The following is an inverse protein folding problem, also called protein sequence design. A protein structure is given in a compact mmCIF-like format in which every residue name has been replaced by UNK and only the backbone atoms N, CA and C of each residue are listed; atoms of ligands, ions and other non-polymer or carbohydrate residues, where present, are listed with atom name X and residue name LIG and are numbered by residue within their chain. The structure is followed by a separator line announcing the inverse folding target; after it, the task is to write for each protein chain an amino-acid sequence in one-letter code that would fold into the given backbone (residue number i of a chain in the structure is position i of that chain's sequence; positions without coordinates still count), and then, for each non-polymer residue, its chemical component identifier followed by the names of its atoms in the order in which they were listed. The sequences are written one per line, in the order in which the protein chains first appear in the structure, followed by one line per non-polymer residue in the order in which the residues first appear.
data_IF_716474746704
#
_entry.id   IF_716474746704
#
_cell.length_a   1.000
_cell.length_b   1.000
_cell.length_c   1.000
_cell.angle_alpha   90.00
_cell.angle_beta   90.00
_cell.angle_gamma   90.00
#
_symmetry.space_group_name_H-M   'P 1'
#
loop_
_entity.id
_entity.type
_entity.pdbx_description
1 polymer ?
#
# COMPACT_ATOMS: atom_id res chain seq x y z
N UNK A 1 8.68 -11.29 17.25
CA UNK A 1 8.14 -9.81 17.10
C UNK A 1 8.93 -8.54 15.91
N UNK A 2 10.23 -8.62 15.70
CA UNK A 2 11.27 -8.24 15.20
C UNK A 2 11.16 -8.61 13.68
N UNK A 3 10.75 -9.87 13.32
CA UNK A 3 10.80 -10.53 11.90
C UNK A 3 9.39 -9.78 11.02
N UNK A 4 8.16 -9.48 11.55
CA UNK A 4 6.77 -9.05 11.38
C UNK A 4 7.03 -7.71 10.64
N UNK A 5 8.08 -6.70 11.76
CA UNK A 5 8.38 -5.34 11.37
C UNK A 5 8.78 -5.43 10.16
N UNK A 6 10.25 -6.09 9.78
CA UNK A 6 11.10 -5.93 9.00
C UNK A 6 10.41 -6.29 7.63
N UNK A 7 9.37 -6.93 7.91
CA UNK A 7 8.71 -7.42 6.59
C UNK A 7 7.58 -6.90 6.06
N UNK A 8 6.95 -5.71 6.50
CA UNK A 8 5.56 -5.33 6.70
C UNK A 8 5.47 -5.36 5.48
N UNK A 9 6.39 -5.08 4.20
CA UNK A 9 5.43 -4.82 3.34
C UNK A 9 5.28 -6.52 2.47
N UNK A 10 5.78 -7.43 2.93
CA UNK A 10 5.03 -8.79 2.48
C UNK A 10 4.16 -9.26 2.81
N UNK A 11 3.86 -8.54 3.67
CA UNK A 11 2.29 -8.96 4.31
C UNK A 11 1.49 -8.41 3.49
N UNK A 12 1.65 -7.45 2.59
CA UNK A 12 0.24 -6.40 1.88
C UNK A 12 -0.14 -7.36 0.73
N UNK A 13 0.66 -8.75 0.33
CA UNK A 13 0.52 -9.58 -0.77
C UNK A 13 -0.48 -10.51 -0.34
N UNK A 14 -0.30 -11.06 1.26
CA UNK A 14 -1.19 -12.43 1.59
C UNK A 14 -2.65 -11.33 2.37
N UNK A 15 -2.02 -9.89 2.56
CA UNK A 15 -3.33 -9.02 2.81
C UNK A 15 -4.15 -9.41 1.76
N UNK A 16 -3.81 -8.90 0.27
CA UNK A 16 -4.61 -8.51 -0.97
C UNK A 16 -5.20 -9.62 -1.40
N UNK A 17 -4.32 -10.96 -1.25
CA UNK A 17 -5.09 -12.34 -1.45
C UNK A 17 -6.47 -12.76 -0.61
N UNK A 18 -6.07 -12.70 0.75
CA UNK A 18 -7.13 -12.99 1.96
C UNK A 18 -8.35 -12.26 1.60
N UNK A 19 -7.96 -10.52 1.05
CA UNK A 19 -9.36 -9.52 0.69
C UNK A 19 -9.81 -10.23 -0.42
N UNK A 20 -9.47 -10.90 -1.51
CA UNK A 20 -9.53 -11.49 -2.86
C UNK A 20 -10.53 -13.13 -2.06
N UNK A 21 -9.97 -13.49 -1.65
CA UNK A 21 -10.92 -14.55 -1.39
C UNK A 21 -11.88 -14.75 -0.40
N UNK A 22 -12.00 -13.70 0.79
CA UNK A 22 -12.77 -13.14 1.17
C UNK A 22 -14.01 -12.36 0.69
N UNK A 23 -13.51 -11.15 -0.28
CA UNK A 23 -14.80 -10.37 -0.81
C UNK A 23 -16.26 -10.98 -1.38
N UNK A 24 -15.95 -12.29 -1.95
CA UNK A 24 -17.42 -12.56 -2.65
C UNK A 24 -18.46 -13.36 -1.33
N UNK A 25 -17.46 -13.94 -0.41
CA UNK A 25 -18.38 -14.03 0.90
C UNK A 25 -19.10 -13.06 1.77
N UNK A 26 -18.19 -11.82 2.00
CA UNK A 26 -18.46 -10.61 2.45
C UNK A 26 -19.16 -9.87 1.72
N UNK A 27 -19.45 -9.94 0.61
CA UNK A 27 -20.61 -9.53 -0.19
C UNK A 27 -21.63 -10.11 -0.57
N UNK A 28 -21.68 -11.63 0.13
CA UNK A 28 -22.63 -12.40 -0.75
C UNK A 28 -23.52 -12.29 1.25
N UNK A 29 -23.19 -11.68 1.95
CA UNK A 29 -23.94 -11.25 3.37
C UNK A 29 -24.80 -9.96 3.25
N UNK A 30 -24.16 -8.73 2.30
CA UNK A 30 -24.94 -7.75 2.38
C UNK A 30 -26.02 -8.11 1.18
N UNK A 31 -25.46 -8.71 0.22
CA UNK A 31 -26.85 -8.80 -0.89
C UNK A 31 -26.68 -10.74 -1.52
N UNK A 32 -27.91 -11.26 -1.80
CA UNK A 32 -27.72 -12.47 -1.98
C UNK A 32 -27.63 -12.38 -3.18
N UNK A 33 -27.92 -11.41 -4.18
CA UNK A 33 -27.90 -11.38 -5.88
C UNK A 33 -26.79 -11.13 -6.33
N UNK A 34 -25.89 -10.25 -5.33
CA UNK A 34 -24.48 -10.01 -5.74
C UNK A 34 -23.69 -11.12 -6.34
N UNK A 35 -23.57 -11.12 -8.15
CA UNK A 35 -23.16 -12.07 -8.82
C UNK A 35 -22.14 -12.30 -8.31
N UNK A 36 -20.80 -12.93 -8.19
CA UNK A 36 -19.52 -12.95 -8.44
C UNK A 36 -18.48 -11.98 -8.56
N UNK A 37 -19.17 -11.53 -9.92
CA UNK A 37 -18.24 -10.78 -10.79
C UNK A 37 -19.32 -9.54 -11.06
N UNK A 38 -20.18 -9.36 -10.34
CA UNK A 38 -21.03 -8.16 -10.55
C UNK A 38 -20.06 -6.83 -10.51
N UNK A 39 -19.70 -5.46 -11.20
CA UNK A 39 -19.25 -4.85 -10.96
C UNK A 39 -19.68 -3.57 -10.12
N UNK A 40 -19.79 -4.06 -8.85
CA UNK A 40 -20.73 -3.14 -7.46
C UNK A 40 -19.32 -2.46 -6.83
N UNK A 41 -19.70 -0.97 -6.83
CA UNK A 41 -18.89 0.22 -6.49
C UNK A 41 -17.73 -0.76 -5.01
N UNK A 42 -18.77 -1.63 -4.47
CA UNK A 42 -17.36 -2.34 -3.10
C UNK A 42 -16.38 -3.00 -3.93
N UNK A 43 -16.67 -3.89 -4.80
CA UNK A 43 -15.45 -4.50 -5.55
C UNK A 43 -14.74 -3.80 -6.35
N UNK A 44 -14.90 -2.84 -6.72
CA UNK A 44 -13.54 -2.19 -6.80
C UNK A 44 -12.91 -1.67 -6.19
N UNK A 45 -13.39 -1.03 -5.16
CA UNK A 45 -12.52 -0.68 -4.10
C UNK A 45 -11.49 -1.44 -3.59
N UNK A 46 -12.30 -3.41 -3.24
CA UNK A 46 -11.42 -4.20 -2.89
C UNK A 46 -9.85 -4.86 -4.34
N UNK A 47 -10.27 -4.78 -5.49
CA UNK A 47 -9.70 -5.06 -6.61
C UNK A 47 -8.95 -4.06 -6.36
N UNK A 48 -8.96 -2.24 -6.22
CA UNK A 48 -8.20 -1.07 -6.62
C UNK A 48 -7.12 -1.34 -5.68
N UNK A 49 -7.47 -1.98 -4.16
CA UNK A 49 -6.48 -2.32 -2.82
C UNK A 49 -5.38 -3.39 -3.21
N UNK A 50 -5.91 -4.29 -4.34
CA UNK A 50 -5.82 -5.36 -4.13
C UNK A 50 -4.50 -4.69 -5.76
N UNK A 51 -5.14 -4.86 -6.41
CA UNK A 51 -4.05 -4.08 -7.73
C UNK A 51 -2.83 -2.77 -7.03
N UNK A 52 -2.83 -2.37 -6.10
CA UNK A 52 -2.07 -0.93 -5.58
C UNK A 52 -1.39 -1.92 -4.86
N UNK A 53 -1.50 -2.41 -3.88
CA UNK A 53 -0.83 -3.47 -2.88
C UNK A 53 0.25 -4.02 -3.44
N UNK A 54 -0.53 -5.07 -4.76
CA UNK A 54 0.43 -5.63 -5.90
C UNK A 54 1.66 -4.87 -6.33
N UNK A 55 0.99 -3.71 -7.41
CA UNK A 55 2.24 -2.47 -7.48
C UNK A 55 3.02 -2.17 -6.17
N UNK A 56 2.38 -1.83 -5.16
CA UNK A 56 3.71 -1.63 -3.92
C UNK A 56 4.67 -2.50 -3.48
N UNK A 57 3.91 -3.60 -3.44
CA UNK A 57 4.92 -4.37 -3.41
C UNK A 57 6.30 -4.88 -4.33
N UNK A 58 5.67 -4.90 -5.64
CA UNK A 58 6.97 -4.85 -6.49
C UNK A 58 7.91 -3.79 -6.50
N UNK A 59 7.80 -2.67 -6.78
CA UNK A 59 8.09 -1.37 -6.13
C UNK A 59 9.06 -1.42 -5.19
N UNK A 60 8.72 -2.27 -3.81
CA UNK A 60 9.63 -2.34 -2.57
C UNK A 60 10.60 -3.40 -3.20
N UNK A 61 10.19 -4.67 -3.88
CA UNK A 61 11.13 -5.70 -4.29
C UNK A 61 12.03 -5.28 -5.37
N UNK A 62 12.05 -4.13 -6.05
CA UNK A 62 13.03 -3.78 -6.84
C UNK A 62 13.97 -2.64 -6.34
N UNK A 63 13.72 -1.94 -5.69
CA UNK A 63 14.34 -1.28 -5.06
C UNK A 63 15.06 -1.92 -3.72
N UNK A 64 15.02 -2.67 -3.23
CA UNK A 64 15.26 -3.39 -2.35
C UNK A 64 16.53 -4.77 -3.31
N UNK A 65 16.23 -4.82 -4.94
CA UNK A 65 17.28 -5.43 -6.00
C UNK A 65 18.64 -4.65 -6.31
N UNK A 66 17.55 -3.48 -6.76
CA UNK A 66 18.74 -2.68 -7.43
C UNK A 66 19.23 -1.82 -6.58
N UNK A 67 18.63 -1.02 -5.88
CA UNK A 67 19.68 -0.13 -4.86
C UNK A 67 19.08 -0.63 -3.16
N UNK A 68 19.80 -1.70 -2.95
CA UNK A 68 20.20 -1.97 -1.88
C UNK A 68 20.58 -0.94 -0.52
N UNK A 69 21.18 -0.13 -0.75
CA UNK A 69 21.58 0.85 0.23
C UNK A 69 20.56 2.22 0.15
N UNK A 70 19.67 2.51 -0.46
CA UNK A 70 18.62 3.32 -0.52
C UNK A 70 18.11 2.68 0.21
N UNK A 71 17.37 1.60 -0.35
CA UNK A 71 16.28 0.28 0.52
C UNK A 71 16.63 0.28 1.99
N UNK A 72 18.02 0.13 2.27
CA UNK A 72 18.50 0.14 3.68
C UNK A 72 18.45 1.30 4.44
N UNK A 73 19.11 2.84 3.63
CA UNK A 73 18.88 4.52 4.41
C UNK A 73 17.00 4.33 4.50
N UNK A 74 16.15 4.13 3.69
CA UNK A 74 14.86 4.01 4.14
C UNK A 74 14.22 3.58 5.01
N UNK A 75 14.88 2.05 5.60
CA UNK A 75 14.18 1.38 6.42
C UNK A 75 14.90 1.56 7.51
N UNK A 76 16.28 1.70 7.76
CA UNK A 76 17.07 1.73 8.89
C UNK A 76 17.23 3.40 9.86
N UNK A 77 17.58 3.75 8.70
CA UNK A 77 18.00 5.18 8.82
C UNK A 77 17.53 6.70 8.99
N UNK A 78 16.60 6.39 7.94
CA UNK A 78 15.20 7.48 7.74
C UNK A 78 14.81 8.35 9.02
N UNK A 79 14.19 6.97 9.90
CA UNK A 79 13.70 7.82 11.18
C UNK A 79 14.40 8.62 12.22
N UNK A 80 15.78 7.79 12.24
CA UNK A 80 16.23 8.19 13.38
C UNK A 80 17.33 9.66 12.71
N UNK A 81 17.28 9.71 11.83
CA UNK A 81 17.66 11.12 11.26
C UNK A 81 16.07 12.25 11.17
N UNK A 82 15.07 11.60 10.87
CA UNK A 82 13.52 12.30 11.01
C UNK A 82 13.96 13.20 12.14
N UNK A 83 13.80 12.62 13.24
CA UNK A 83 13.88 12.85 14.82
C UNK A 83 14.86 13.73 14.93
N UNK A 84 15.97 13.95 14.05
CA UNK A 84 17.20 14.97 14.68
C UNK A 84 17.00 16.42 13.83
N UNK A 85 16.42 16.36 12.76
CA UNK A 85 16.02 17.42 11.70
C UNK A 85 16.04 18.96 12.61
N UNK A 86 16.27 19.55 12.43
CA UNK A 86 16.02 21.09 12.26
C UNK A 86 14.36 21.36 12.35
N UNK A 87 13.76 22.27 13.28
CA UNK A 87 11.63 22.19 13.01
C UNK A 87 12.02 23.15 11.43
N UNK A 88 12.53 23.76 11.05
CA UNK A 88 12.46 24.08 9.50
C UNK A 88 12.13 22.75 8.57
N UNK A 89 13.58 22.41 8.92
CA UNK A 89 13.77 20.82 7.55
C UNK A 89 12.96 20.03 7.82
N UNK A 90 12.50 19.66 9.20
CA UNK A 90 10.93 18.32 9.25
C UNK A 90 9.50 19.18 8.91
N UNK A 91 9.39 20.10 8.28
CA UNK A 91 8.53 20.55 7.98
C UNK A 91 8.37 20.62 6.66
N UNK A 92 9.30 20.77 5.85
CA UNK A 92 9.69 20.49 4.09
C UNK A 92 9.53 18.85 4.16
N UNK A 93 9.97 18.45 4.97
CA UNK A 93 10.06 17.04 5.18
C UNK A 93 8.22 16.31 5.03
N UNK A 94 8.07 16.93 6.37
CA UNK A 94 6.69 16.53 6.49
C UNK A 94 5.86 16.71 5.07
N UNK A 95 5.76 18.14 4.56
CA UNK A 95 5.07 18.38 3.18
C UNK A 95 5.37 17.75 1.56
N UNK A 96 6.88 17.41 1.78
CA UNK A 96 6.69 15.95 1.10
C UNK A 96 5.86 14.67 0.99
N UNK A 97 6.56 14.19 2.45
CA UNK A 97 5.55 12.88 2.94
C UNK A 97 4.31 12.90 2.68
N UNK A 98 3.57 13.98 2.86
CA UNK A 98 1.64 14.39 2.53
C UNK A 98 2.06 14.14 1.00
N UNK A 99 2.66 15.17 0.20
CA UNK A 99 2.92 14.89 -1.16
C UNK A 99 2.69 13.31 -2.18
N UNK A 100 3.62 12.59 -1.13
CA UNK A 100 3.81 11.22 -1.38
C UNK A 100 2.35 10.37 -0.92
N UNK A 101 2.05 11.04 0.31
CA UNK A 101 0.97 10.07 0.23
C UNK A 101 -0.64 10.42 -0.51
N UNK A 102 -0.24 11.94 -1.07
CA UNK A 102 -1.60 12.22 -1.67
C UNK A 102 -1.10 11.77 -3.51
N UNK A 103 -0.47 11.43 -4.04
CA UNK A 103 0.73 10.71 -5.03
C UNK A 103 -0.14 9.36 -4.82
N UNK A 104 0.18 8.63 -3.71
CA UNK A 104 -0.23 7.29 -3.66
C UNK A 104 -1.68 6.84 -3.76
N UNK A 105 -2.55 7.70 -3.11
CA UNK A 105 -4.04 7.91 -3.14
C UNK A 105 -4.77 8.06 -4.09
N UNK A 106 -4.12 9.66 -4.84
CA UNK A 106 -4.33 9.66 -6.88
C UNK A 106 -3.88 8.42 -7.13
N UNK A 107 -2.77 7.50 -7.24
CA UNK A 107 -2.81 5.94 -7.54
C UNK A 107 -3.42 5.20 -7.75
N UNK A 108 -3.89 4.55 -6.50
CA UNK A 108 -5.17 4.22 -5.98
C UNK A 108 -6.60 4.56 -6.75
N UNK A 109 -6.45 5.87 -6.50
CA UNK A 109 -8.15 6.04 -7.33
C UNK A 109 -7.92 6.10 -8.77
N UNK A 110 -6.88 5.76 -9.53
CA UNK A 110 -6.69 5.82 -10.91
C UNK A 110 -6.34 4.32 -11.23
N UNK A 111 -6.00 2.96 -10.59
CA UNK A 111 -6.25 1.79 -10.26
C UNK A 111 -7.66 1.33 -10.11
N UNK A 112 -8.60 2.05 -9.22
CA UNK A 112 -10.16 1.91 -9.21
C UNK A 112 -10.67 2.78 -10.31
N UNK A 113 -10.25 3.01 -11.34
CA UNK A 113 -11.37 3.87 -12.71
C UNK A 113 -11.06 2.79 -13.79
N UNK A 114 -9.20 2.45 -14.07
CA UNK A 114 -9.39 1.17 -14.38
C UNK A 114 -9.98 -0.19 -14.90
N UNK A 115 -10.51 -0.50 -13.50
CA UNK A 115 -11.34 -1.60 -12.90
C UNK A 115 -12.45 -1.33 -13.10
#
# INVERSE_FOLDING_TARGET
MKFLKKYNELWLLPIGILLWLLSPVLFRQVDETAAPYDVAVFQKIIFGLIVFSFCTFNVWIILRLTFPNVFKYLTETFDSEFLNLNPEQKCDRLKISLALFALYLLGLLLAMQVL
#
